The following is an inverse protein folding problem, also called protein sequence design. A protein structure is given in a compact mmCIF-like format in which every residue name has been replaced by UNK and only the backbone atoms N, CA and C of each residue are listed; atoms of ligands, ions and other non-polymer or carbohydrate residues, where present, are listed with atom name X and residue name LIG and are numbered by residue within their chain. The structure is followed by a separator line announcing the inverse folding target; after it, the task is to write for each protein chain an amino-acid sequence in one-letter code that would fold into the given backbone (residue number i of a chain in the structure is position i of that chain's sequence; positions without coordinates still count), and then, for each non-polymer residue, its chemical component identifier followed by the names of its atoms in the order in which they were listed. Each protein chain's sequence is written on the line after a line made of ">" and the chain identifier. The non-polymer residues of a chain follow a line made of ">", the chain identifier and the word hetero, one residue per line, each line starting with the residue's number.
data_IF_223180551241
#
_entry.id   IF_223180551241
#
_cell.length_a   1.000
_cell.length_b   1.000
_cell.length_c   1.000
_cell.angle_alpha   90.00
_cell.angle_beta   90.00
_cell.angle_gamma   90.00
#
_symmetry.space_group_name_H-M   'P 1'
#
loop_
_entity.id
_entity.type
_entity.pdbx_description
1 polymer ?
#
# COMPACT_ATOMS: atom_id res chain seq x y z
N UNK A 1 -19.17 -9.20 13.28
CA UNK A 1 -18.15 -9.98 12.48
C UNK A 1 -17.19 -9.14 12.94
N UNK A 2 -15.83 -9.28 13.41
CA UNK A 2 -15.30 -8.43 13.35
C UNK A 2 -13.94 -8.97 12.03
N UNK A 3 -13.89 -7.72 11.35
CA UNK A 3 -12.75 -7.79 10.33
C UNK A 3 -11.26 -7.84 10.89
N UNK A 4 -10.49 -8.84 10.18
CA UNK A 4 -8.84 -9.11 10.93
C UNK A 4 -8.16 -8.86 9.62
N UNK A 5 -7.27 -7.90 9.84
CA UNK A 5 -6.00 -7.94 9.07
C UNK A 5 -4.77 -8.02 9.30
N UNK A 6 -4.00 -9.09 9.22
CA UNK A 6 -3.21 -9.90 9.05
C UNK A 6 -1.79 -8.93 8.67
N UNK A 7 -0.73 -8.36 8.87
CA UNK A 7 -0.49 -7.02 8.61
C UNK A 7 1.59 -7.27 9.36
N UNK A 8 1.99 -6.57 8.78
CA UNK A 8 3.52 -6.31 8.82
C UNK A 8 3.31 -4.73 9.34
N UNK A 9 4.05 -4.01 10.05
CA UNK A 9 4.31 -2.44 10.35
C UNK A 9 4.80 -1.77 9.35
N UNK A 10 5.78 -1.94 8.46
CA UNK A 10 6.73 -1.56 7.42
C UNK A 10 5.96 -2.37 6.02
N UNK A 11 4.94 -3.03 5.45
CA UNK A 11 4.18 -3.35 4.65
C UNK A 11 3.66 -2.62 4.03
N UNK A 12 4.03 -1.88 2.64
CA UNK A 12 3.54 -1.13 2.14
C UNK A 12 1.67 -1.31 1.82
N UNK A 13 1.58 -2.51 1.28
CA UNK A 13 0.24 -3.59 0.56
C UNK A 13 -0.72 -3.51 1.56
N UNK A 14 0.12 -3.91 3.27
CA UNK A 14 -1.12 -3.78 3.93
C UNK A 14 -0.84 -2.01 4.81
N UNK A 15 -0.21 -1.19 4.64
CA UNK A 15 -0.45 0.09 4.95
C UNK A 15 -1.95 0.49 4.06
N UNK A 16 -1.68 0.47 2.21
CA UNK A 16 -3.04 0.52 1.88
C UNK A 16 -4.23 0.04 2.41
N UNK A 17 -4.35 -1.09 2.93
CA UNK A 17 -5.64 -1.31 3.74
C UNK A 17 -5.77 -0.64 4.88
N UNK A 18 -4.95 -0.67 6.19
CA UNK A 18 -5.00 0.22 7.18
C UNK A 18 -6.00 1.28 6.83
N UNK A 19 -5.09 2.19 5.77
CA UNK A 19 -5.64 3.66 5.01
C UNK A 19 -7.13 3.61 5.18
N UNK A 20 -7.38 2.89 4.28
CA UNK A 20 -9.00 1.86 3.62
C UNK A 20 -9.97 2.18 4.90
N UNK A 21 -9.46 1.07 5.64
CA UNK A 21 -10.50 0.62 7.08
C UNK A 21 -10.43 1.97 7.99
N UNK A 22 -9.57 3.06 8.16
CA UNK A 22 -9.62 3.83 8.55
C UNK A 22 -10.46 5.02 7.96
N UNK A 23 -10.06 5.13 7.40
CA UNK A 23 -11.04 6.06 5.67
C UNK A 23 -12.70 5.77 6.07
N UNK A 24 -13.13 3.99 5.88
CA UNK A 24 -14.06 3.81 5.57
C UNK A 24 -14.73 3.94 7.68
N UNK A 25 -13.97 3.93 8.43
CA UNK A 25 -14.49 3.79 9.55
C UNK A 25 -14.43 2.35 10.41
N UNK A 26 -14.34 1.61 9.88
CA UNK A 26 -14.41 -0.03 10.16
C UNK A 26 -13.41 -0.50 11.20
N UNK A 27 -14.40 -0.65 12.62
CA UNK A 27 -13.66 -1.30 13.57
C UNK A 27 -13.06 -2.67 13.08
N UNK A 28 -11.48 -2.80 13.08
CA UNK A 28 -10.72 -3.89 12.69
C UNK A 28 -9.63 -4.15 14.09
N UNK A 29 -8.90 -5.70 13.89
CA UNK A 29 -8.04 -6.13 14.36
C UNK A 29 -6.86 -6.15 13.55
N UNK A 30 -6.18 -5.75 14.29
CA UNK A 30 -4.64 -5.89 13.53
C UNK A 30 -3.87 -7.08 13.85
N UNK A 31 -3.46 -8.03 13.27
CA UNK A 31 -2.66 -9.23 13.85
C UNK A 31 -1.40 -9.23 12.92
N UNK A 32 -0.44 -8.63 14.30
CA UNK A 32 0.80 -9.05 13.14
C UNK A 32 1.38 -10.01 12.78
N UNK A 33 2.13 -9.74 11.65
CA UNK A 33 2.75 -11.20 11.57
C UNK A 33 4.27 -10.66 10.53
N UNK A 34 5.19 -11.04 10.94
CA UNK A 34 6.50 -10.40 11.16
C UNK A 34 7.39 -10.96 9.71
N UNK A 35 7.73 -10.09 9.17
CA UNK A 35 8.94 -10.38 7.84
C UNK A 35 10.05 -9.84 8.16
N UNK A 36 10.16 -9.86 9.82
CA UNK A 36 11.81 -9.49 9.82
C UNK A 36 12.78 -10.75 9.92
N UNK A 37 13.78 -10.08 9.78
CA UNK A 37 14.92 -11.23 9.03
C UNK A 37 15.07 -12.49 10.74
N UNK A 38 15.17 -13.62 10.66
CA UNK A 38 15.13 -14.52 11.49
C UNK A 38 13.86 -14.89 12.09
N UNK A 39 12.52 -14.25 12.04
CA UNK A 39 11.65 -14.58 12.92
C UNK A 39 10.88 -15.10 11.41
N UNK A 40 10.36 -14.23 10.26
CA UNK A 40 9.59 -14.43 8.95
C UNK A 40 8.55 -14.90 9.32
N UNK A 41 7.74 -14.90 10.06
CA UNK A 41 6.15 -15.63 10.43
C UNK A 41 5.31 -15.77 9.57
N UNK A 42 5.39 -14.90 8.23
CA UNK A 42 4.62 -15.09 7.15
C UNK A 42 5.00 -16.51 6.25
N UNK A 43 6.12 -17.31 6.54
CA UNK A 43 6.51 -18.43 6.20
C UNK A 43 6.82 -19.68 6.88
N UNK A 44 5.71 -19.25 8.19
CA UNK A 44 5.56 -20.75 9.07
C UNK A 44 4.28 -21.28 8.45
N UNK A 45 3.98 -22.33 8.72
CA UNK A 45 2.74 -23.43 8.39
C UNK A 45 1.46 -22.66 9.04
N UNK A 46 1.55 -22.10 9.76
CA UNK A 46 -0.03 -21.61 10.29
C UNK A 46 -0.53 -20.75 9.50
N UNK A 47 0.78 -19.77 9.00
CA UNK A 47 -0.06 -18.35 8.14
C UNK A 47 0.21 -18.88 6.71
N UNK A 48 0.91 -19.77 6.50
CA UNK A 48 0.55 -20.24 4.73
C UNK A 48 -0.42 -20.80 4.78
N UNK A 49 -1.00 -21.89 5.69
CA UNK A 49 -2.41 -22.58 5.70
C UNK A 49 -3.42 -21.49 5.57
N UNK A 50 -3.32 -20.14 5.72
CA UNK A 50 -4.29 -19.03 5.91
C UNK A 50 -3.91 -18.27 4.24
N UNK A 51 -2.45 -18.07 4.06
CA UNK A 51 -2.29 -17.36 2.74
C UNK A 51 -1.17 -18.30 2.13
N UNK A 52 -1.54 -19.22 1.30
CA UNK A 52 -0.66 -19.72 0.48
C UNK A 52 0.71 -18.92 -0.06
N UNK A 53 0.32 -17.98 -0.52
CA UNK A 53 1.69 -17.17 -1.18
C UNK A 53 2.36 -16.25 -0.32
N UNK A 54 2.35 -16.55 0.99
CA UNK A 54 3.00 -16.18 2.36
C UNK A 54 3.05 -14.58 2.00
N UNK A 55 2.73 -13.73 2.10
CA UNK A 55 2.59 -12.41 1.82
C UNK A 55 1.09 -11.81 2.72
N UNK A 56 1.80 -10.60 3.19
CA UNK A 56 0.98 -9.20 3.71
C UNK A 56 0.72 -8.27 2.84
N UNK A 57 -0.73 -7.76 3.15
CA UNK A 57 -1.76 -8.03 3.75
C UNK A 57 -2.40 -9.79 3.16
N UNK A 58 -3.41 -10.03 4.36
CA UNK A 58 -4.51 -11.06 4.19
C UNK A 58 -5.61 -10.62 5.36
N UNK A 59 -6.83 -10.62 4.85
CA UNK A 59 -7.76 -10.16 5.27
C UNK A 59 -9.40 -11.31 5.72
N UNK A 60 -9.52 -11.36 7.25
CA UNK A 60 -10.59 -12.26 7.27
C UNK A 60 -11.37 -11.22 7.77
N UNK A 61 -12.88 -11.71 7.22
CA UNK A 61 -13.87 -11.09 7.45
C UNK A 61 -15.03 -12.08 7.79
N UNK A 62 -15.62 -12.76 8.73
CA UNK A 62 -16.02 -13.59 9.19
C UNK A 62 -15.62 -14.84 8.32
N UNK A 63 -16.10 -15.92 7.80
CA UNK A 63 -15.24 -16.99 7.30
C UNK A 63 -14.62 -16.46 5.86
N UNK A 64 -14.46 -15.36 5.28
CA UNK A 64 -14.02 -14.95 3.80
C UNK A 64 -12.20 -14.78 4.47
N UNK A 65 -11.23 -15.44 3.39
CA UNK A 65 -10.15 -14.67 3.43
C UNK A 65 -9.83 -14.40 2.10
N UNK A 66 -9.34 -13.48 2.08
CA UNK A 66 -8.82 -12.40 0.99
C UNK A 66 -7.62 -12.19 1.13
N UNK A 67 -6.74 -12.20 0.27
CA UNK A 67 -5.24 -11.73 -0.83
C UNK A 67 -5.66 -10.68 -1.43
N UNK A 68 -4.13 -10.07 -1.83
CA UNK A 68 -3.71 -9.01 -2.28
C UNK A 68 -4.48 -7.82 -1.87
N UNK A 69 -3.80 -6.78 -1.46
CA UNK A 69 -4.40 -5.16 -1.23
C UNK A 69 -5.19 -4.80 -2.00
N UNK A 70 -5.11 -4.55 -3.39
CA UNK A 70 -6.03 -4.40 -4.61
C UNK A 70 -7.62 -5.27 -3.94
N UNK A 71 -7.62 -6.48 -4.33
CA UNK A 71 -8.64 -7.43 -4.08
C UNK A 71 -9.31 -6.74 -2.59
N UNK A 72 -8.53 -6.65 -1.79
CA UNK A 72 -9.09 -6.29 -0.45
C UNK A 72 -9.38 -5.06 -0.40
N UNK A 73 -8.73 -4.29 -0.81
CA UNK A 73 -9.87 -2.44 -1.43
C UNK A 73 -11.50 -2.78 -1.78
N UNK A 74 -11.17 -3.40 -3.33
CA UNK A 74 -12.41 -3.55 -3.92
C UNK A 74 -13.55 -4.39 -3.53
N UNK A 75 -13.21 -5.11 -2.22
CA UNK A 75 -13.91 -5.93 -1.94
C UNK A 75 -14.55 -5.08 -0.43
N UNK A 76 -14.08 -4.19 0.08
CA UNK A 76 -14.41 -3.46 1.06
C UNK A 76 -15.23 -2.55 0.46
N UNK A 77 -14.92 -1.93 -0.55
CA UNK A 77 -15.63 -0.99 -1.39
C UNK A 77 -16.64 -1.60 -1.77
N UNK A 78 -17.36 -2.47 -1.97
CA UNK A 78 -18.37 -3.11 -2.88
C UNK A 78 -19.53 -3.52 -1.39
N UNK A 79 -18.54 -3.79 -0.19
CA UNK A 79 -19.26 -4.54 1.05
C UNK A 79 -19.88 -3.23 1.93
N UNK A 80 -18.88 -2.46 2.15
CA UNK A 80 -18.89 -1.47 3.09
C UNK A 80 -19.03 0.25 2.27
N UNK A 81 -19.84 0.43 1.30
CA UNK A 81 -20.26 0.98 0.77
C UNK A 81 -20.79 2.39 1.28
N UNK A 82 -21.10 2.60 2.67
CA UNK A 82 -21.38 4.02 3.25
C UNK A 82 -19.99 5.46 3.25
N UNK A 83 -18.92 4.67 3.12
CA UNK A 83 -18.03 5.82 2.72
C UNK A 83 -17.11 5.39 1.45
N UNK A 84 -17.76 6.03 0.01
CA UNK A 84 -16.31 5.29 -0.76
C UNK A 84 -15.42 5.93 -1.25
N UNK A 85 -14.44 5.17 -1.45
CA UNK A 85 -13.20 5.69 -1.99
C UNK A 85 -13.00 5.33 -3.61
N UNK A 86 -13.86 4.88 -4.33
CA UNK A 86 -13.87 5.31 -5.92
C UNK A 86 -14.97 5.61 -6.53
N UNK A 87 -14.44 6.55 -7.45
CA UNK A 87 -15.87 7.30 -8.17
C UNK A 87 -17.05 6.76 -8.22
N UNK A 88 -18.12 7.07 -8.22
CA UNK A 88 -19.58 6.02 -8.57
C UNK A 88 -19.67 6.11 -10.33
N UNK A 89 -18.88 6.52 -11.03
CA UNK A 89 -18.81 7.05 -12.80
C UNK A 89 -17.78 6.73 -13.64
N UNK A 90 -17.89 5.85 -14.29
CA UNK A 90 -16.73 5.79 -15.61
C UNK A 90 -16.95 7.59 -15.88
N UNK A 91 -15.50 7.85 -16.92
CA UNK A 91 -14.88 6.76 -16.83
C UNK A 91 -13.49 7.32 -14.96
N UNK A 92 -14.05 8.10 -14.62
CA UNK A 92 -12.99 8.22 -13.08
C UNK A 92 -13.02 7.10 -12.44
N UNK A 93 -14.19 6.09 -12.29
CA UNK A 93 -13.48 4.79 -11.77
C UNK A 93 -12.41 4.13 -12.26
N UNK A 94 -12.16 4.23 -13.16
CA UNK A 94 -11.45 3.25 -14.44
C UNK A 94 -10.03 3.88 -13.93
N UNK A 95 -10.12 5.18 -14.15
CA UNK A 95 -8.66 6.28 -14.27
C UNK A 95 -7.80 5.79 -12.58
N UNK A 96 -8.86 5.94 -11.22
CA UNK A 96 -8.18 5.68 -10.07
C UNK A 96 -7.72 3.82 -10.15
N UNK A 97 -8.54 3.40 -10.82
CA UNK A 97 -8.47 1.52 -10.81
C UNK A 97 -6.93 1.65 -11.21
N UNK A 98 -6.45 1.85 -12.85
CA UNK A 98 -5.07 2.05 -12.88
C UNK A 98 -3.82 3.14 -12.80
N UNK A 99 -4.51 4.00 -12.01
CA UNK A 99 -3.18 4.20 -11.15
C UNK A 99 -3.18 3.91 -9.62
N UNK A 100 -3.92 2.62 -9.03
CA UNK A 100 -3.92 1.74 -8.62
C UNK A 100 -2.94 0.50 -8.53
N UNK A 101 -3.36 0.28 -9.81
CA UNK A 101 -2.57 -1.01 -10.80
C UNK A 101 -1.00 -0.35 -11.02
N UNK A 102 -1.17 0.57 -11.53
CA UNK A 102 0.50 1.26 -11.69
C UNK A 102 1.58 1.10 -10.50
N UNK A 103 0.71 1.24 -9.44
CA UNK A 103 1.58 1.54 -8.01
C UNK A 103 1.88 -0.21 -7.45
N UNK A 104 0.58 -1.11 -8.11
CA UNK A 104 0.83 -2.52 -6.97
C UNK A 104 1.52 -3.27 -8.52
N UNK A 105 1.50 -3.39 -9.54
CA UNK A 105 1.86 -4.14 -10.30
C UNK A 105 3.01 -4.14 -11.05
N UNK A 106 3.02 -2.46 -11.13
CA UNK A 106 4.02 -2.00 -12.23
C UNK A 106 5.59 -1.68 -11.36
N UNK A 107 5.66 -0.40 -9.84
CA UNK A 107 6.45 -0.06 -9.20
C UNK A 107 6.33 -1.29 -7.99
N UNK A 108 5.01 -1.59 -7.13
CA UNK A 108 5.37 -2.22 -6.16
C UNK A 108 6.44 -3.80 -5.87
N UNK A 109 5.72 -4.34 -7.12
CA UNK A 109 6.66 -6.11 -7.11
C UNK A 109 7.84 -5.49 -7.05
N UNK A 110 8.01 -4.66 -8.42
CA UNK A 110 10.02 -4.72 -8.50
C UNK A 110 11.05 -4.27 -7.88
N UNK A 111 10.49 -3.69 -6.25
CA UNK A 111 10.94 -3.16 -4.87
C UNK A 111 10.77 -3.61 -3.91
N UNK A 112 10.02 -5.08 -4.09
CA UNK A 112 9.28 -5.86 -2.80
C UNK A 112 10.60 -6.20 -2.42
N UNK A 113 10.43 -6.79 -0.98
CA UNK A 113 11.66 -7.89 -0.49
C UNK A 113 11.88 -8.51 -1.15
N UNK A 114 11.31 -9.57 -1.56
CA UNK A 114 11.52 -10.54 -2.32
C UNK A 114 12.19 -10.36 -3.28
N UNK A 115 12.08 -9.84 -4.04
CA UNK A 115 13.07 -8.80 -5.54
C UNK A 115 14.47 -8.44 -4.67
N UNK A 116 14.30 -7.66 -4.23
CA UNK A 116 15.19 -7.25 -3.67
C UNK A 116 16.66 -7.94 -2.42
N UNK A 117 16.12 -8.53 -2.28
CA UNK A 117 16.64 -9.83 -1.73
C UNK A 117 17.27 -10.65 -2.88
N UNK A 118 16.84 -11.21 -3.39
CA UNK A 118 17.02 -11.86 -4.57
C UNK A 118 18.21 -11.09 -5.64
N UNK A 119 18.12 -10.03 -5.29
CA UNK A 119 19.22 -8.97 -6.37
C UNK A 119 20.33 -8.91 -5.23
N UNK A 120 20.21 -8.52 -4.40
CA UNK A 120 21.61 -8.66 -2.94
C UNK A 120 22.09 -9.89 -3.03
N UNK A 121 21.31 -11.36 -3.16
CA UNK A 121 22.34 -12.43 -3.32
C UNK A 121 23.09 -12.83 -4.55
N UNK A 122 22.49 -12.50 -5.97
CA UNK A 122 22.52 -12.53 -6.52
C UNK A 122 23.60 -11.59 -7.42
N UNK A 123 23.72 -10.67 -6.92
CA UNK A 123 24.73 -9.55 -7.79
C UNK A 123 25.18 -8.38 -6.52
N UNK A 124 24.58 -8.55 -5.24
CA UNK A 124 25.57 -8.03 -4.34
C UNK A 124 24.59 -6.83 -4.28
N UNK A 125 25.29 -5.95 -3.10
CA UNK A 125 24.25 -4.90 -2.04
C UNK A 125 23.97 -3.96 -3.46
N UNK A 126 25.35 -3.22 -4.02
CA UNK A 126 25.39 -2.14 -4.89
C UNK A 126 23.97 -2.03 -5.77
N UNK A 127 23.90 -3.05 -6.21
CA UNK A 127 22.75 -2.58 -7.80
C UNK A 127 21.26 -2.55 -7.03
N UNK A 128 20.92 -2.93 -5.75
CA UNK A 128 19.64 -2.77 -4.79
C UNK A 128 19.30 -1.71 -5.22
N UNK A 129 20.25 -0.26 -4.51
CA UNK A 129 19.42 1.14 -4.33
C UNK A 129 19.40 1.62 -5.85
N UNK A 130 19.80 1.40 -6.68
CA UNK A 130 19.90 1.90 -7.78
C UNK A 130 19.02 1.31 -8.72
N UNK A 131 18.52 0.05 -8.30
CA UNK A 131 17.03 -0.93 -9.07
C UNK A 131 16.03 -0.04 -7.90
N UNK A 132 16.18 0.29 -7.07
CA UNK A 132 14.80 0.73 -6.18
C UNK A 132 14.52 1.79 -6.90
N UNK A 133 15.57 2.64 -6.81
CA UNK A 133 14.99 4.33 -7.35
C UNK A 133 14.85 4.40 -8.74
N UNK A 134 15.13 3.15 -9.64
CA UNK A 134 14.81 3.42 -11.35
C UNK A 134 13.42 3.52 -11.17
N UNK A 135 13.07 2.07 -10.58
CA UNK A 135 11.67 1.54 -11.03
C UNK A 135 10.48 2.46 -10.56
N UNK A 136 11.01 3.31 -8.74
CA UNK A 136 10.23 4.15 -8.49
C UNK A 136 10.03 5.59 -9.64
N UNK A 137 10.95 5.94 -10.40
CA UNK A 137 11.15 6.95 -10.90
C UNK A 137 10.56 6.99 -12.70
N UNK A 138 11.11 5.47 -12.70
CA UNK A 138 10.07 4.90 -14.04
C UNK A 138 8.38 5.19 -13.57
N UNK A 139 7.69 4.61 -12.86
CA UNK A 139 6.51 4.79 -12.52
C UNK A 139 5.96 6.31 -12.10
N UNK A 140 6.85 6.78 -11.20
CA UNK A 140 6.49 8.26 -11.02
C UNK A 140 6.06 9.28 -11.78
N UNK A 141 7.17 9.23 -12.90
CA UNK A 141 7.12 10.14 -13.93
C UNK A 141 5.73 9.91 -14.61
N UNK A 142 5.09 8.85 -14.82
CA UNK A 142 3.64 8.79 -15.38
C UNK A 142 2.77 8.97 -14.30
N UNK A 143 2.86 9.00 -12.93
CA UNK A 143 2.01 9.34 -12.27
C UNK A 143 2.15 10.16 -11.65
N UNK A 144 2.70 11.29 -12.01
CA UNK A 144 2.92 13.17 -11.49
C UNK A 144 2.05 13.48 -13.00
N UNK A 145 2.25 12.90 -14.19
CA UNK A 145 1.46 13.44 -15.21
C UNK A 145 0.16 13.61 -15.18
N UNK A 146 -0.57 12.26 -14.38
CA UNK A 146 -1.71 11.76 -14.41
C UNK A 146 -2.74 12.33 -13.00
N UNK A 147 -1.62 12.86 -12.33
CA UNK A 147 -2.25 13.45 -10.62
C UNK A 147 -2.89 14.84 -11.66
N UNK A 148 -4.03 14.96 -10.81
CA UNK A 148 -4.78 16.24 -11.42
C UNK A 148 -3.43 17.60 -9.86
N UNK A 149 -4.15 18.44 -10.30
CA UNK A 149 -3.55 20.01 -9.57
C UNK A 149 -4.28 19.96 -8.33
N UNK A 150 -5.37 19.10 -7.70
CA UNK A 150 -5.77 19.18 -6.68
C UNK A 150 -5.42 19.04 -5.61
N UNK A 151 -6.30 18.28 -3.95
CA UNK A 151 -5.09 18.60 -3.08
C UNK A 151 -4.98 16.73 -2.79
N UNK A 152 -5.65 15.43 -3.64
CA UNK A 152 -5.50 14.56 -3.83
C UNK A 152 -4.99 14.35 -4.93
N UNK A 153 -5.10 12.89 -5.59
CA UNK A 153 -4.50 12.48 -6.75
C UNK A 153 -5.16 13.01 -7.86
N UNK A 154 -6.97 12.57 -7.68
CA UNK A 154 -7.87 13.32 -8.87
C UNK A 154 -8.59 14.12 -7.78
N UNK A 155 -8.25 15.10 -7.84
CA UNK A 155 -8.92 16.49 -7.25
C UNK A 155 -9.48 16.69 -5.90
N UNK A 156 -10.43 16.92 -5.27
CA UNK A 156 -11.05 17.25 -4.31
C UNK A 156 -11.09 16.25 -2.95
N UNK A 157 -11.52 15.35 -3.32
CA UNK A 157 -11.97 13.92 -2.71
C UNK A 157 -10.92 12.96 -2.87
N UNK A 158 -10.71 12.26 -1.52
CA UNK A 158 -9.84 11.21 -1.04
C UNK A 158 -10.72 9.84 -1.90
N UNK A 159 -9.49 9.10 -2.89
CA UNK A 159 -9.37 7.89 -3.67
C UNK A 159 -8.89 6.74 -3.20
N UNK A 160 -8.93 5.76 -3.43
CA UNK A 160 -8.03 4.46 -3.64
C UNK A 160 -6.73 5.01 -4.12
N UNK A 161 -6.71 6.16 -4.72
CA UNK A 161 -5.22 6.17 -5.81
C UNK A 161 -4.58 6.73 -4.29
N UNK A 162 -4.80 7.39 -3.34
CA UNK A 162 -4.25 8.25 -2.34
C UNK A 162 -3.84 7.13 -1.45
N UNK A 163 -4.79 6.13 -1.19
CA UNK A 163 -4.04 4.91 -0.18
C UNK A 163 -3.33 4.40 -1.06
N UNK A 164 -2.47 4.60 -2.01
CA UNK A 164 -1.80 3.72 -2.65
C UNK A 164 -0.79 4.26 -2.94
N UNK A 165 -0.90 5.74 -3.30
CA UNK A 165 0.11 6.80 -3.04
C UNK A 165 0.98 6.98 -1.80
N UNK A 166 0.74 7.06 -0.84
CA UNK A 166 1.03 7.20 0.49
C UNK A 166 2.03 6.58 0.88
N UNK A 167 1.80 5.24 0.73
CA UNK A 167 2.60 3.90 1.55
C UNK A 167 3.54 3.93 0.33
N UNK A 168 3.64 4.40 -1.00
CA UNK A 168 5.00 4.21 -2.22
C UNK A 168 5.56 5.05 -1.67
N UNK A 169 5.45 6.27 -1.61
CA UNK A 169 6.20 7.72 -1.22
C UNK A 169 6.58 7.77 0.28
N UNK A 170 6.31 7.15 0.89
CA UNK A 170 6.54 6.72 2.22
C UNK A 170 7.84 5.69 1.83
N UNK A 171 7.59 4.86 1.84
CA UNK A 171 8.87 3.98 0.97
C UNK A 171 10.08 4.46 0.07
N UNK A 172 9.78 5.71 -0.54
CA UNK A 172 10.52 6.29 -1.86
C UNK A 172 11.24 7.56 -0.80
N UNK A 173 10.98 7.86 0.17
CA UNK A 173 11.06 8.79 1.53
C UNK A 173 12.35 7.86 2.28
N UNK A 174 12.02 6.67 2.64
CA UNK A 174 12.80 5.51 3.60
C UNK A 174 13.81 4.82 2.88
N UNK A 175 13.90 4.89 1.60
CA UNK A 175 15.31 4.64 0.69
C UNK A 175 15.72 5.79 -0.16
N UNK A 176 15.39 7.11 0.49
CA UNK A 176 16.23 8.02 0.22
C UNK A 176 16.08 8.95 -1.70
N UNK A 177 15.04 8.01 -1.78
CA UNK A 177 14.44 8.28 -3.46
C UNK A 177 14.48 9.83 -3.47
N UNK A 178 14.95 10.59 -4.74
CA UNK A 178 14.85 11.70 -4.94
C UNK A 178 13.20 12.27 -5.67
N UNK A 179 12.53 12.98 -4.80
CA UNK A 179 11.24 13.17 -4.90
C UNK A 179 10.93 14.66 -5.98
N UNK A 180 11.93 15.45 -5.83
CA UNK A 180 11.64 16.69 -6.56
C UNK A 180 11.33 17.18 -7.95
N UNK A 181 11.19 16.44 -8.41
CA UNK A 181 10.64 16.02 -10.26
C UNK A 181 9.02 15.96 -9.76
N UNK A 182 8.45 15.46 -8.37
CA UNK A 182 7.40 14.84 -8.38
C UNK A 182 6.43 16.15 -7.62
N UNK A 183 6.01 16.90 -7.87
CA UNK A 183 6.04 17.80 -6.76
C UNK A 183 3.97 17.63 -6.54
N UNK A 184 3.41 17.01 -7.23
CA UNK A 184 2.09 16.67 -7.41
C UNK A 184 1.54 15.47 -6.68
N UNK A 185 2.53 14.87 -6.28
CA UNK A 185 2.40 13.53 -5.41
C UNK A 185 2.98 13.70 -4.26
N UNK A 186 3.86 14.88 -4.45
CA UNK A 186 4.31 14.76 -2.79
C UNK A 186 3.48 15.96 -1.96
N UNK A 187 2.26 16.99 -2.88
CA UNK A 187 1.59 17.48 -2.71
C UNK A 187 0.33 16.90 -2.21
N UNK A 188 0.01 15.69 -2.89
CA UNK A 188 -1.28 15.15 -2.24
C UNK A 188 -0.94 14.15 -1.26
N UNK A 189 0.10 13.84 -1.20
CA UNK A 189 0.46 13.01 0.15
C UNK A 189 0.99 13.69 1.51
N UNK A 190 1.64 14.88 1.06
CA UNK A 190 1.62 15.82 2.48
C UNK A 190 -0.19 16.26 2.64
N UNK A 191 -1.03 16.26 2.10
CA UNK A 191 -1.88 17.09 2.35
C UNK A 191 -2.91 15.55 3.25
N UNK A 192 -2.42 14.34 2.37
CA UNK A 192 -3.44 13.25 3.02
C UNK A 192 -2.50 12.60 4.53
N UNK A 193 -1.73 13.23 4.93
CA UNK A 193 -0.98 13.18 5.98
C UNK A 193 -1.77 13.77 6.86
N UNK A 194 -2.60 14.96 6.63
CA UNK A 194 -3.01 15.92 8.02
C UNK A 194 -4.70 15.48 8.59
N UNK A 195 -4.50 14.06 7.57
CA UNK A 195 -6.02 13.14 7.91
C UNK A 195 -5.53 12.26 8.90
N UNK A 196 -6.74 12.19 10.25
CA UNK A 196 -6.48 10.98 11.04
C UNK A 196 -6.69 9.70 10.62
N UNK A 197 -7.13 9.28 9.06
CA UNK A 197 -7.10 8.49 9.12
C UNK A 197 -6.08 7.71 8.50
N UNK A 198 -5.35 8.25 7.67
CA UNK A 198 -3.99 8.09 7.15
C UNK A 198 -2.62 8.32 8.51
N UNK A 199 -2.70 9.12 9.25
CA UNK A 199 -2.05 9.17 10.84
C UNK A 199 -1.71 7.64 11.62
N UNK A 200 -3.13 7.57 11.87
CA UNK A 200 -3.43 6.36 12.36
C UNK A 200 -2.70 4.80 11.46
N UNK A 201 -2.79 5.09 10.39
CA UNK A 201 -2.19 3.89 9.42
C UNK A 201 -0.73 4.10 9.33
N UNK A 202 -0.19 5.10 9.71
CA UNK A 202 1.46 5.08 9.21
C UNK A 202 2.37 3.63 9.79
N UNK A 203 3.09 3.44 9.62
CA UNK A 203 4.45 2.21 10.26
C UNK A 203 4.79 2.21 11.83
N UNK A 204 5.09 3.52 11.49
CA UNK A 204 5.46 3.77 13.27
C UNK A 204 4.05 3.78 14.45
N UNK A 205 3.17 3.71 14.01
CA UNK A 205 1.94 4.29 15.01
C UNK A 205 1.58 1.87 15.42
N UNK A 206 2.18 1.35 14.48
CA UNK A 206 1.51 0.24 14.55
C UNK A 206 2.01 -0.58 15.87
N UNK A 207 0.84 -1.27 16.55
CA UNK A 207 1.89 -1.88 17.59
C UNK A 207 2.64 -3.01 17.55
N UNK A 208 3.43 -3.48 15.90
CA UNK A 208 3.96 -4.05 16.10
C UNK A 208 5.37 -3.24 15.38
N UNK A 209 5.28 -2.05 15.64
CA UNK A 209 6.61 -1.27 15.16
C UNK A 209 7.59 -1.51 16.41
N UNK A 210 8.93 -1.84 15.73
CA UNK A 210 10.07 -2.41 16.77
C UNK A 210 11.22 -1.47 16.31
#
# INVERSE_FOLDING_TARGET
>A
MSIKLYSYWRSSAAYRVRIALNLKGLDHEIVPVSLAPGVAEHRGEAYRAKNPQMLVPFLEDGDLGISQSMAILEYLEETYPEVKLLPQREPARSQVRAFCNMIACDIHPLNNLRVMNYIKNEFGENPTGDWYAHWIHEGFKAAETIASDGPYVFGNEVTLADAFLVPQVYNARRFNVPLDNYPKLVASVDHCNELTAFQDAVPEAQSDAG
#
